data_IF_745747773070
#
_entry.id   IF_745747773070
#
_cell.length_a   1.000
_cell.length_b   1.000
_cell.length_c   1.000
_cell.angle_alpha   90.00
_cell.angle_beta   90.00
_cell.angle_gamma   90.00
#
_symmetry.space_group_name_H-M   'P 1'
#
loop_
_entity.id
_entity.type
_entity.pdbx_description
1 polymer ?
#
# COMPACT_ATOMS: atom_id res chain seq x y z
N UNK A 1 -11.46 -46.25 4.04
CA UNK A 1 -10.32 -45.87 3.21
C UNK A 1 -10.71 -44.12 3.60
N UNK A 2 -9.90 -43.46 3.92
CA UNK A 2 -9.05 -42.05 4.44
C UNK A 2 -10.24 -40.77 4.08
N UNK A 3 -10.49 -40.25 4.74
CA UNK A 3 -11.44 -39.04 4.17
C UNK A 3 -10.27 -37.32 4.55
N UNK A 4 -9.60 -37.44 3.48
CA UNK A 4 -8.31 -36.16 3.77
C UNK A 4 -9.41 -34.71 3.46
N UNK A 5 -10.31 -34.51 4.51
CA UNK A 5 -10.41 -33.06 4.17
C UNK A 5 -9.10 -32.14 5.22
N UNK A 6 -8.88 -31.71 4.33
CA UNK A 6 -7.11 -30.71 5.53
C UNK A 6 -8.91 -29.80 6.00
N UNK A 7 -8.54 -29.87 7.60
CA UNK A 7 -9.19 -29.26 8.50
C UNK A 7 -8.74 -27.80 8.02
N UNK A 8 -9.34 -26.61 8.25
CA UNK A 8 -8.83 -25.40 7.71
C UNK A 8 -8.85 -24.79 9.81
N UNK A 9 -7.37 -24.60 9.67
CA UNK A 9 -6.88 -24.38 10.92
C UNK A 9 -6.90 -22.95 11.28
N UNK A 10 -7.91 -22.40 11.75
CA UNK A 10 -8.27 -20.99 12.60
C UNK A 10 -7.47 -20.15 12.90
N UNK A 11 -6.61 -21.12 14.02
CA UNK A 11 -5.47 -20.44 14.68
C UNK A 11 -4.49 -19.83 13.32
N UNK A 12 -3.75 -20.90 12.89
CA UNK A 12 -2.97 -20.94 11.82
C UNK A 12 -3.43 -20.09 11.17
N UNK A 13 -4.29 -19.85 10.19
CA UNK A 13 -4.52 -18.77 9.23
C UNK A 13 -4.47 -17.31 10.14
N UNK A 14 -5.31 -17.22 11.48
CA UNK A 14 -5.02 -15.77 12.00
C UNK A 14 -3.54 -15.65 12.04
N UNK A 15 -3.07 -16.49 12.46
CA UNK A 15 -1.50 -15.94 13.15
C UNK A 15 -0.51 -15.68 11.33
N UNK A 16 -0.79 -16.31 10.06
CA UNK A 16 -0.51 -16.24 8.98
C UNK A 16 -1.04 -14.82 8.32
N UNK A 17 -2.44 -14.44 8.58
CA UNK A 17 -2.49 -13.62 8.15
C UNK A 17 -2.00 -12.14 7.61
N UNK A 18 -1.27 -11.81 8.88
CA UNK A 18 -0.55 -10.57 8.78
C UNK A 18 0.55 -10.50 7.79
N UNK A 19 1.26 -11.66 7.47
CA UNK A 19 2.29 -11.86 6.64
C UNK A 19 2.23 -11.82 5.02
N UNK A 20 0.48 -12.62 4.61
CA UNK A 20 0.03 -12.89 3.72
C UNK A 20 -0.44 -11.35 3.31
N UNK A 21 -1.77 -10.87 4.07
CA UNK A 21 -1.99 -9.68 3.90
C UNK A 21 -0.38 -8.25 3.49
N UNK A 22 0.35 -8.01 4.44
CA UNK A 22 1.72 -7.59 4.10
C UNK A 22 2.08 -7.42 3.35
N UNK A 23 2.41 -8.91 2.56
CA UNK A 23 2.86 -9.37 1.59
C UNK A 23 2.27 -8.49 0.17
N UNK A 24 1.24 -8.80 0.16
CA UNK A 24 0.28 -8.12 -0.80
C UNK A 24 -0.01 -6.90 -0.92
N UNK A 25 0.02 -6.03 0.06
CA UNK A 25 0.44 -4.73 0.30
C UNK A 25 1.84 -4.00 -0.13
N UNK A 26 2.24 -4.43 0.36
CA UNK A 26 4.19 -4.46 -0.27
C UNK A 26 3.95 -4.37 -1.83
N UNK A 27 3.61 -5.24 -2.30
CA UNK A 27 3.14 -6.24 -3.54
C UNK A 27 2.94 -5.12 -4.52
N UNK A 28 1.59 -4.45 -4.07
CA UNK A 28 0.72 -3.54 -4.34
C UNK A 28 1.51 -1.91 -4.64
N UNK A 29 2.42 -1.88 -3.57
CA UNK A 29 2.55 -0.35 -3.37
C UNK A 29 3.86 -0.49 -4.30
N UNK A 30 4.41 -1.51 -4.66
CA UNK A 30 5.40 -1.62 -6.03
C UNK A 30 5.38 -1.50 -7.30
N UNK A 31 3.94 -2.21 -7.13
CA UNK A 31 3.59 -1.88 -8.74
C UNK A 31 2.81 -0.99 -9.22
N UNK A 32 2.30 -0.14 -8.25
CA UNK A 32 1.85 1.32 -7.89
C UNK A 32 3.19 1.83 -8.48
N UNK A 33 4.48 1.89 -8.10
CA UNK A 33 5.56 2.75 -8.10
C UNK A 33 6.23 2.04 -9.93
N UNK A 34 6.40 1.23 -9.95
CA UNK A 34 6.76 0.59 -12.03
C UNK A 34 5.64 1.22 -12.63
N UNK A 35 4.42 0.67 -12.30
CA UNK A 35 3.32 0.92 -13.21
C UNK A 35 3.26 2.45 -13.43
N UNK A 36 3.20 3.37 -12.54
CA UNK A 36 2.69 4.78 -12.93
C UNK A 36 3.86 5.57 -13.34
N UNK A 37 5.05 5.05 -12.61
CA UNK A 37 6.55 5.48 -13.47
C UNK A 37 5.95 6.01 -15.10
N UNK A 38 5.96 5.09 -15.54
CA UNK A 38 5.39 5.12 -16.84
C UNK A 38 5.23 6.32 -17.56
N UNK A 39 3.72 6.96 -16.78
CA UNK A 39 3.39 8.25 -16.91
C UNK A 39 4.34 9.99 -17.02
N UNK A 40 5.61 9.41 -15.97
CA UNK A 40 6.58 10.69 -15.95
C UNK A 40 8.09 10.20 -16.87
N UNK A 41 7.73 8.88 -17.32
CA UNK A 41 9.02 8.84 -17.88
C UNK A 41 8.91 10.02 -19.60
N UNK A 42 10.59 10.30 -19.22
CA UNK A 42 10.71 11.31 -20.42
C UNK A 42 9.40 11.34 -21.71
N UNK A 43 9.99 10.51 -22.47
CA UNK A 43 9.27 9.62 -23.97
C UNK A 43 7.73 9.44 -23.62
N UNK A 44 7.01 9.38 -22.59
CA UNK A 44 5.98 9.36 -22.20
C UNK A 44 4.75 10.50 -21.80
N UNK A 45 5.93 11.60 -21.21
CA UNK A 45 5.25 12.57 -20.11
C UNK A 45 4.12 13.28 -20.78
N UNK A 46 4.67 14.13 -22.18
CA UNK A 46 4.06 14.49 -22.50
C UNK A 46 2.36 14.21 -23.07
N UNK A 47 2.07 12.76 -22.88
CA UNK A 47 0.91 12.40 -23.31
C UNK A 47 0.24 11.98 -21.26
N UNK A 48 1.21 12.31 -20.41
CA UNK A 48 0.91 11.73 -19.11
C UNK A 48 -0.17 12.77 -18.57
N UNK A 49 0.20 14.25 -18.86
CA UNK A 49 -0.87 14.98 -18.47
C UNK A 49 -2.40 14.84 -19.21
N UNK A 50 -2.58 14.59 -19.99
CA UNK A 50 -4.12 14.39 -20.56
C UNK A 50 -4.60 12.92 -20.22
N UNK A 51 -3.87 12.06 -19.80
CA UNK A 51 -4.37 10.89 -19.27
C UNK A 51 -4.44 10.66 -17.78
N UNK A 52 -3.64 11.18 -16.78
CA UNK A 52 -3.44 10.94 -15.82
C UNK A 52 -4.88 11.18 -15.00
N UNK A 53 -5.82 12.77 -15.46
CA UNK A 53 -7.25 12.77 -14.56
C UNK A 53 -7.79 11.70 -14.88
N UNK A 54 -8.43 11.32 -16.02
CA UNK A 54 -9.34 9.87 -16.05
C UNK A 54 -8.19 8.53 -15.46
N UNK A 55 -7.43 8.71 -16.03
CA UNK A 55 -6.90 7.35 -14.80
C UNK A 55 -6.73 7.12 -13.60
N UNK A 56 -6.53 8.07 -12.70
CA UNK A 56 -6.58 8.31 -11.49
C UNK A 56 -8.19 8.33 -11.24
N UNK A 57 -9.09 8.66 -11.54
CA UNK A 57 -10.78 8.70 -11.49
C UNK A 57 -11.34 7.18 -11.04
N UNK A 58 -10.34 6.55 -12.48
CA UNK A 58 -11.14 5.33 -12.43
C UNK A 58 -10.37 4.14 -11.59
N UNK A 59 -8.93 4.44 -11.48
CA UNK A 59 -8.35 3.66 -10.55
C UNK A 59 -8.32 3.95 -9.16
N UNK A 60 -8.64 5.13 -8.65
CA UNK A 60 -8.28 5.19 -7.38
C UNK A 60 -9.93 4.86 -5.87
N UNK A 61 -10.96 5.00 -6.57
CA UNK A 61 -11.98 4.11 -5.60
C UNK A 61 -11.23 2.40 -5.53
N UNK A 62 -11.32 2.23 -6.43
CA UNK A 62 -10.99 0.17 -6.52
C UNK A 62 -9.30 0.15 -5.54
N UNK A 63 -7.82 0.96 -5.56
CA UNK A 63 -6.90 1.29 -5.31
C UNK A 63 -7.19 1.74 -3.49
N UNK A 64 -8.06 2.67 -3.17
CA UNK A 64 -8.23 3.18 -2.14
C UNK A 64 -9.04 1.33 -1.17
N UNK A 65 -9.88 1.57 -1.57
CA UNK A 65 -10.76 -0.07 -1.33
C UNK A 65 -9.42 -1.58 -1.16
N UNK A 66 -8.69 -1.58 -1.71
CA UNK A 66 -7.34 -2.24 -1.89
C UNK A 66 -6.56 -2.32 -0.33
N UNK A 67 -5.95 -0.88 -1.05
CA UNK A 67 -4.92 -0.64 0.41
C UNK A 67 -5.98 -0.69 1.80
N UNK A 68 -7.04 -0.24 2.21
CA UNK A 68 -7.74 -0.05 3.26
C UNK A 68 -8.24 -1.39 3.46
N UNK A 69 -8.53 -2.02 2.67
CA UNK A 69 -8.85 -3.67 3.03
C UNK A 69 -7.27 -4.57 3.69
N UNK A 70 -6.08 -3.99 2.57
CA UNK A 70 -5.02 -4.96 3.08
C UNK A 70 -4.40 -4.52 4.37
N UNK A 71 -4.59 -3.38 4.96
CA UNK A 71 -3.95 -2.37 6.25
C UNK A 71 -5.05 -3.16 6.96
N UNK A 72 -6.30 -2.90 6.82
CA UNK A 72 -7.32 -3.96 7.62
C UNK A 72 -6.93 -4.76 8.04
N UNK A 73 -6.84 -6.22 7.11
CA UNK A 73 -6.41 -7.16 7.18
C UNK A 73 -5.33 -7.75 8.28
N UNK A 74 -3.79 -6.70 8.09
CA UNK A 74 -3.00 -6.49 8.58
C UNK A 74 -2.94 -6.22 10.18
N UNK A 75 -3.58 -5.16 10.51
CA UNK A 75 -3.80 -4.33 11.80
C UNK A 75 -4.39 -5.37 12.39
N UNK A 76 -5.57 -6.40 12.01
CA UNK A 76 -6.62 -6.77 13.27
C UNK A 76 -6.71 -8.11 13.42
N UNK A 77 -5.70 -8.64 12.38
CA UNK A 77 -5.53 -10.08 12.61
C UNK A 77 -4.04 -10.10 13.10
N UNK A 78 -2.67 -9.37 13.53
CA UNK A 78 -1.87 -9.22 14.50
C UNK A 78 -2.19 -8.68 15.63
N UNK A 79 -3.72 -7.66 15.31
CA UNK A 79 -4.27 -7.31 16.90
C UNK A 79 -4.74 -8.57 17.85
N UNK A 80 -5.41 -9.21 16.80
CA UNK A 80 -5.81 -10.96 17.14
C UNK A 80 -4.93 -12.04 17.51
N UNK A 81 -4.28 -11.32 16.81
CA UNK A 81 -3.18 -12.45 17.45
C UNK A 81 -2.53 -12.54 19.12
N UNK A 82 -2.44 -10.99 18.87
CA UNK A 82 -2.00 -10.78 19.92
C UNK A 82 -3.00 -10.92 21.34
N UNK A 83 -4.34 -10.44 21.31
CA UNK A 83 -5.20 -10.58 22.39
C UNK A 83 -5.26 -12.19 22.30
N UNK A 84 -5.45 -12.91 21.14
CA UNK A 84 -6.46 -14.45 21.60
C UNK A 84 -4.77 -15.99 21.78
N UNK A 85 -3.73 -15.37 21.36
CA UNK A 85 -2.67 -16.14 21.84
C UNK A 85 -1.22 -15.70 22.33
N UNK A 86 -1.88 -14.20 23.22
CA UNK A 86 -0.76 -13.75 24.09
C UNK A 86 0.31 -14.78 24.84
N UNK A 87 -0.56 -15.32 25.35
CA UNK A 87 0.71 -16.30 26.35
C UNK A 87 1.68 -17.22 24.95
N UNK A 88 1.06 -17.77 23.71
CA UNK A 88 2.13 -18.41 22.95
C UNK A 88 3.30 -17.23 22.13
N UNK A 89 2.72 -16.18 21.99
CA UNK A 89 3.51 -14.84 21.81
C UNK A 89 5.24 -14.76 22.45
N UNK A 90 4.36 -14.30 23.57
CA UNK A 90 5.59 -14.33 24.77
C UNK A 90 6.51 -15.35 24.62
N UNK A 91 6.12 -16.74 24.83
CA UNK A 91 7.03 -17.89 25.06
C UNK A 91 8.06 -18.03 23.41
N UNK A 92 7.60 -17.18 22.31
CA UNK A 92 8.15 -17.44 21.34
C UNK A 92 8.76 -16.22 21.04
N UNK A 93 8.65 -15.37 21.68
CA UNK A 93 9.44 -13.44 21.44
C UNK A 93 8.95 -13.16 20.48
N UNK A 94 7.58 -13.25 19.67
CA UNK A 94 7.11 -12.84 18.76
C UNK A 94 5.62 -11.89 18.95
N UNK A 95 5.30 -11.58 20.21
CA UNK A 95 4.59 -10.72 20.39
C UNK A 95 5.02 -9.12 20.05
N UNK A 96 6.22 -8.21 20.70
CA UNK A 96 6.61 -7.05 19.97
C UNK A 96 6.48 -6.96 18.54
N UNK A 97 6.78 -8.03 17.75
CA UNK A 97 6.75 -8.27 16.36
C UNK A 97 5.03 -8.05 15.54
N UNK A 98 4.34 -8.73 15.87
CA UNK A 98 2.77 -8.93 15.66
C UNK A 98 2.18 -7.04 16.45
N UNK A 99 3.07 -6.64 17.13
CA UNK A 99 2.58 -5.11 17.35
C UNK A 99 2.91 -4.41 16.76
N UNK A 100 4.11 -4.50 16.31
CA UNK A 100 5.02 -3.63 15.40
C UNK A 100 4.25 -3.68 13.50
N UNK A 101 3.92 -4.29 13.51
CA UNK A 101 3.17 -5.28 12.13
C UNK A 101 1.69 -4.30 12.43
N UNK A 102 0.91 -4.18 13.09
CA UNK A 102 -0.15 -3.39 13.48
C UNK A 102 0.04 -1.99 13.70
N UNK A 103 1.24 -1.64 14.18
CA UNK A 103 1.76 -0.35 13.91
C UNK A 103 2.08 0.36 12.93
N UNK A 104 2.82 -0.14 12.28
CA UNK A 104 3.31 0.36 11.05
C UNK A 104 2.30 0.09 10.07
N UNK A 105 1.23 -0.66 9.81
CA UNK A 105 0.04 -1.02 8.95
C UNK A 105 -0.75 0.12 9.00
N UNK A 106 -1.41 0.62 10.35
CA UNK A 106 -1.63 1.91 10.82
C UNK A 106 -0.71 3.18 10.50
N UNK A 107 0.50 3.03 10.84
CA UNK A 107 1.06 4.60 10.51
C UNK A 107 1.02 4.43 8.93
N UNK A 108 0.96 3.49 8.35
CA UNK A 108 0.97 3.82 6.44
C UNK A 108 -0.18 5.09 6.25
N UNK A 109 -0.93 5.19 7.45
CA UNK A 109 -2.02 6.24 7.22
C UNK A 109 -1.31 7.63 6.98
N UNK A 110 -0.41 8.04 7.92
CA UNK A 110 0.57 8.73 8.49
C UNK A 110 0.88 9.57 6.67
N UNK A 111 1.00 8.79 5.57
CA UNK A 111 0.74 9.49 4.59
C UNK A 111 -0.15 10.02 3.86
N UNK A 112 -1.57 10.10 4.14
CA UNK A 112 -2.39 10.33 3.45
C UNK A 112 -2.29 11.80 3.65
N UNK A 113 -2.37 12.76 4.33
CA UNK A 113 -2.53 13.86 4.08
C UNK A 113 -1.51 14.49 3.45
N UNK A 114 -0.40 14.09 2.84
CA UNK A 114 0.81 13.94 1.80
C UNK A 114 0.11 13.50 0.19
N UNK A 115 -0.76 12.87 -0.06
CA UNK A 115 -0.76 11.93 -1.08
C UNK A 115 -2.58 12.47 -1.27
N UNK A 116 -3.54 12.83 -0.81
CA UNK A 116 -4.79 12.92 -0.50
C UNK A 116 -5.09 14.27 -1.93
N UNK A 117 -3.94 15.80 -1.16
CA UNK A 117 -4.28 16.41 -1.94
C UNK A 117 -3.73 16.49 -3.49
N UNK A 118 -2.33 15.26 -4.37
CA UNK A 118 -2.12 15.53 -5.24
C UNK A 118 -3.02 14.23 -5.54
N UNK A 119 -3.51 13.67 -5.42
CA UNK A 119 -4.47 12.57 -6.09
C UNK A 119 -5.41 13.68 -6.76
N UNK A 120 -6.53 14.59 -5.58
CA UNK A 120 -7.42 14.83 -5.79
C UNK A 120 -7.43 16.45 -6.74
N UNK A 121 -5.94 16.90 -6.69
CA UNK A 121 -5.63 17.61 -7.91
C UNK A 121 -5.22 17.53 -8.86
N UNK A 122 -5.61 15.75 -9.41
CA UNK A 122 -4.99 15.27 -10.79
C UNK A 122 -6.29 14.96 -10.85
N UNK A 123 -7.36 14.16 -10.09
CA UNK A 123 -8.49 14.32 -10.42
C UNK A 123 -9.27 15.00 -10.76
N UNK A 124 -9.43 16.50 -10.26
CA UNK A 124 -10.18 17.49 -10.44
C UNK A 124 -9.86 18.48 -11.94
N UNK A 125 -8.65 18.27 -12.29
CA UNK A 125 -8.39 18.60 -13.41
C UNK A 125 -9.25 18.13 -14.91
N UNK A 126 -10.02 18.89 -14.80
CA UNK A 126 -11.13 18.68 -15.96
C UNK A 126 -10.54 19.58 -17.45
N UNK A 127 -9.05 19.65 -17.12
CA UNK A 127 -9.01 20.51 -18.58
C UNK A 127 -8.11 19.63 -19.74
N UNK A 128 -8.88 18.10 -19.60
CA UNK A 128 -8.76 17.41 -20.75
C UNK A 128 -9.19 17.85 -22.03
N UNK A 129 -10.04 18.95 -21.81
CA UNK A 129 -10.83 20.21 -23.30
C UNK A 129 -10.21 21.31 -23.78
N UNK A 130 -8.77 21.59 -23.25
CA UNK A 130 -8.31 23.08 -23.55
C UNK A 130 -6.92 22.42 -24.58
N UNK A 131 -6.96 22.68 -25.62
CA UNK A 131 -5.67 23.03 -26.79
C UNK A 131 -4.44 22.27 -25.85
N UNK A 132 -3.63 21.88 -26.33
CA UNK A 132 -2.41 21.28 -25.98
C UNK A 132 -1.58 22.73 -26.05
N UNK A 133 -1.54 23.49 -27.33
CA UNK A 133 -1.12 25.00 -27.11
C UNK A 133 -1.38 25.91 -25.79
N UNK A 134 -2.74 25.94 -25.30
CA UNK A 134 -3.11 26.83 -24.31
C UNK A 134 -2.05 26.81 -23.09
N UNK A 135 -2.08 25.15 -22.90
CA UNK A 135 -1.60 24.90 -21.61
C UNK A 135 -0.10 25.25 -21.98
N UNK A 136 1.03 25.08 -22.58
CA UNK A 136 2.21 25.61 -23.11
C UNK A 136 2.47 26.67 -23.05
N UNK A 137 1.54 27.96 -23.24
CA UNK A 137 1.20 29.16 -23.74
C UNK A 137 1.46 29.92 -21.81
N UNK A 138 1.26 29.22 -20.98
CA UNK A 138 1.29 29.85 -19.08
C UNK A 138 2.80 29.71 -19.00
N UNK A 139 3.51 31.14 -18.95
CA UNK A 139 4.87 30.66 -18.34
C UNK A 139 4.96 30.75 -16.72
N UNK A 140 5.20 29.72 -16.71
CA UNK A 140 5.16 29.33 -15.01
C UNK A 140 4.53 27.65 -14.30
N UNK A 141 3.97 26.87 -15.57
CA UNK A 141 3.02 26.19 -15.23
C UNK A 141 4.19 25.14 -14.64
N UNK A 142 5.03 24.88 -13.24
CA UNK A 142 5.50 23.91 -12.97
C UNK A 142 4.52 22.78 -12.11
N UNK A 143 3.62 22.65 -12.49
CA UNK A 143 2.44 22.53 -11.84
C UNK A 143 1.40 21.43 -12.74
N UNK A 144 2.19 20.65 -13.41
CA UNK A 144 0.94 19.67 -14.36
C UNK A 144 1.13 18.48 -13.47
N UNK A 145 0.03 17.72 -14.06
CA UNK A 145 -0.39 16.56 -13.02
C UNK A 145 0.59 15.54 -13.24
N UNK A 146 1.46 15.31 -14.61
CA UNK A 146 3.15 14.81 -14.40
C UNK A 146 3.73 15.17 -13.61
N UNK A 147 4.18 16.38 -12.64
CA UNK A 147 4.40 16.78 -11.28
C UNK A 147 4.47 16.22 -10.01
N UNK A 148 2.75 16.34 -10.02
CA UNK A 148 2.00 15.87 -8.87
C UNK A 148 2.05 14.69 -9.28
N UNK A 149 1.93 13.92 -10.39
CA UNK A 149 2.83 12.20 -9.93
C UNK A 149 3.68 11.99 -9.85
N UNK A 150 4.85 12.71 -10.07
CA UNK A 150 6.20 12.51 -9.54
C UNK A 150 6.33 12.78 -8.31
N UNK A 151 5.39 13.56 -7.53
CA UNK A 151 5.47 13.76 -5.95
C UNK A 151 4.68 12.97 -5.46
N UNK A 152 3.75 12.19 -6.15
CA UNK A 152 3.26 11.60 -5.47
C UNK A 152 3.76 10.24 -5.41
N UNK A 153 4.49 9.68 -6.13
CA UNK A 153 5.43 8.79 -6.35
C UNK A 153 6.61 8.81 -5.25
N UNK A 154 6.97 9.90 -5.22
CA UNK A 154 7.78 9.96 -4.04
C UNK A 154 7.85 9.63 -2.44
N UNK A 155 6.52 10.40 -2.89
CA UNK A 155 5.67 9.58 -0.90
C UNK A 155 5.33 8.05 -1.00
N UNK A 156 4.64 7.55 -2.24
CA UNK A 156 4.60 5.97 -2.62
C UNK A 156 5.52 5.32 -2.26
N UNK A 157 7.38 5.92 -2.81
CA UNK A 157 8.01 5.26 -2.67
C UNK A 157 8.72 5.45 -1.20
N UNK A 158 8.45 6.31 -0.45
CA UNK A 158 9.02 6.47 0.78
C UNK A 158 8.09 5.79 1.75
N UNK A 159 6.75 5.63 1.58
CA UNK A 159 5.94 4.71 2.66
C UNK A 159 6.18 3.40 2.53
N UNK A 160 6.39 3.15 0.70
CA UNK A 160 6.92 1.63 1.03
C UNK A 160 7.56 1.05 1.61
N UNK A 161 9.29 2.07 1.65
CA UNK A 161 10.54 1.58 1.96
C UNK A 161 10.43 1.44 3.93
N UNK A 162 9.35 2.50 4.35
CA UNK A 162 9.37 2.99 5.56
C UNK A 162 7.68 1.51 6.38
N UNK A 163 6.71 2.00 6.30
CA UNK A 163 5.56 1.78 6.65
C UNK A 163 5.12 0.21 5.90
N UNK A 164 5.46 0.13 4.38
CA UNK A 164 4.97 -1.08 4.17
C UNK A 164 6.03 -2.20 4.25
N UNK A 165 7.29 -2.05 4.03
CA UNK A 165 8.24 -3.05 3.75
C UNK A 165 8.63 -3.36 5.47
N UNK A 166 8.76 -2.13 6.63
CA UNK A 166 8.49 -2.56 8.21
C UNK A 166 7.37 -3.03 8.59
N UNK A 167 6.25 -3.15 8.03
CA UNK A 167 5.46 -4.12 8.47
C UNK A 167 5.20 -5.63 8.12
N UNK A 168 5.80 -5.23 6.67
CA UNK A 168 6.51 -6.84 6.16
C UNK A 168 7.04 -7.68 7.15
N UNK A 169 8.44 -7.10 7.33
CA UNK A 169 9.82 -7.42 8.30
C UNK A 169 9.03 -7.90 9.53
N UNK A 170 8.19 -6.77 10.46
CA UNK A 170 7.38 -7.68 11.43
C UNK A 170 6.83 -8.34 11.39
N UNK A 171 5.79 -8.81 10.21
CA UNK A 171 5.29 -9.72 9.78
C UNK A 171 5.65 -11.32 10.07
N UNK A 172 7.35 -10.93 9.26
CA UNK A 172 7.74 -12.24 8.45
C UNK A 172 8.38 -12.46 9.59
N UNK A 173 9.02 -12.05 10.40
CA UNK A 173 10.09 -12.09 11.52
C UNK A 173 8.85 -12.82 12.38
N UNK A 174 7.81 -12.66 12.82
CA UNK A 174 6.61 -12.28 14.01
C UNK A 174 6.28 -13.79 13.57
N UNK A 175 5.90 -14.59 12.55
CA UNK A 175 5.69 -15.85 11.87
C UNK A 175 6.75 -17.05 11.88
N UNK A 176 7.58 -15.79 11.49
CA UNK A 176 8.90 -17.28 11.52
C UNK A 176 9.11 -17.74 13.48
N UNK A 177 9.20 -17.15 14.21
CA UNK A 177 9.16 -16.99 15.60
C UNK A 177 8.20 -17.94 16.03
N UNK A 178 7.08 -17.74 15.85
CA UNK A 178 5.65 -18.29 16.19
C UNK A 178 5.70 -19.76 15.69
N UNK A 179 6.23 -20.23 14.55
CA UNK A 179 6.27 -21.76 13.79
C UNK A 179 7.34 -22.38 13.73
N UNK A 180 8.82 -21.88 14.74
CA UNK A 180 9.97 -22.31 14.33
C UNK A 180 9.79 -23.50 15.35
N UNK A 181 10.05 -24.84 15.06
CA UNK A 181 10.09 -26.21 15.57
C UNK A 181 11.15 -26.03 16.56
N UNK A 182 10.83 -26.69 17.78
CA UNK A 182 11.69 -26.58 19.30
C UNK A 182 12.24 -28.20 18.62
#
# INVERSE_FOLDING_TARGET
MASSCAYFDARKALLLAPLVSSSCSLLFAWDQHVFLSNFTHPELSGRGNAILPTYWRVMFPWGLTQVVSLLGVTTWTSVGAIVWHRGLLQRRGSLQWYAGAAGLAVGHLLYAPLVAPLIKYMMDDEGGGRPLEERRAEPGNRNGNVEAQRRWMGYNMARLLTTDLGAWVCCAVAVVKTFSLQ
#
